data_IF_605954783271
#
_entry.id   IF_605954783271
#
_cell.length_a   1.000
_cell.length_b   1.000
_cell.length_c   1.000
_cell.angle_alpha   90.00
_cell.angle_beta   90.00
_cell.angle_gamma   90.00
#
_symmetry.space_group_name_H-M   'P 1'
#
loop_
_entity.id
_entity.type
_entity.pdbx_description
1 polymer ?
#
# COMPACT_ATOMS: atom_id res chain seq x y z
N UNK A 1 -1.85 -7.44 -39.12
CA UNK A 1 -2.60 -7.40 -38.72
C UNK A 1 -2.85 -5.98 -37.99
N UNK A 2 -4.02 -5.46 -38.15
CA UNK A 2 -3.93 -4.21 -37.66
C UNK A 2 -4.09 -3.98 -35.93
N UNK A 3 -2.76 -2.69 -35.52
CA UNK A 3 -2.64 -2.75 -34.33
C UNK A 3 -3.35 -1.09 -34.29
N UNK A 4 -3.55 -0.96 -33.16
CA UNK A 4 -4.30 0.87 -32.34
C UNK A 4 -3.09 1.43 -31.31
N UNK A 5 -3.21 2.36 -30.85
CA UNK A 5 -2.44 2.95 -29.60
C UNK A 5 -0.80 3.22 -30.54
N UNK A 6 -0.62 3.14 -31.71
CA UNK A 6 0.39 3.08 -32.32
C UNK A 6 0.42 4.94 -32.31
N UNK A 7 2.14 4.89 -32.75
CA UNK A 7 2.13 6.56 -33.27
C UNK A 7 1.88 6.97 -34.77
N UNK A 8 1.17 8.00 -35.18
CA UNK A 8 1.16 8.82 -36.54
C UNK A 8 2.11 7.62 -37.40
N UNK A 9 3.39 8.37 -37.43
CA UNK A 9 4.27 7.54 -38.02
C UNK A 9 5.04 6.34 -37.95
N UNK A 10 4.76 5.60 -36.80
CA UNK A 10 5.23 4.26 -36.95
C UNK A 10 4.69 3.59 -37.94
N UNK A 11 5.77 2.92 -38.56
CA UNK A 11 5.55 1.79 -39.37
C UNK A 11 5.76 0.34 -38.16
N UNK A 12 4.60 -0.22 -37.95
CA UNK A 12 3.97 -1.35 -37.61
C UNK A 12 4.26 -2.49 -38.48
N UNK A 13 5.83 -2.52 -38.52
CA UNK A 13 6.28 -4.25 -38.66
C UNK A 13 6.23 -5.25 -37.51
N UNK A 14 5.83 -6.63 -38.15
CA UNK A 14 6.01 -7.60 -37.65
C UNK A 14 7.45 -7.50 -36.92
N UNK A 15 7.76 -7.80 -36.17
CA UNK A 15 9.53 -7.19 -35.41
C UNK A 15 9.80 -8.74 -36.02
N UNK A 16 11.19 -8.31 -36.00
CA UNK A 16 12.47 -9.25 -36.88
C UNK A 16 12.67 -10.14 -36.07
N UNK A 17 12.03 -11.41 -36.03
CA UNK A 17 12.59 -12.83 -35.49
C UNK A 17 14.28 -13.08 -35.51
N UNK A 18 14.70 -13.40 -34.61
CA UNK A 18 16.14 -13.74 -34.95
C UNK A 18 15.87 -14.79 -35.73
N UNK A 19 16.57 -14.37 -36.66
CA UNK A 19 17.04 -15.75 -37.96
C UNK A 19 18.03 -16.83 -37.20
N UNK A 20 17.71 -17.89 -37.11
CA UNK A 20 18.45 -18.83 -36.79
C UNK A 20 19.51 -19.25 -38.27
N UNK A 21 20.56 -18.74 -37.90
CA UNK A 21 21.80 -18.99 -38.51
C UNK A 21 22.97 -20.22 -38.10
N UNK A 22 22.66 -20.85 -39.31
CA UNK A 22 23.68 -22.38 -39.25
C UNK A 22 24.99 -22.19 -39.03
N UNK A 23 25.86 -22.40 -38.18
CA UNK A 23 27.35 -22.40 -38.30
C UNK A 23 27.85 -21.81 -38.28
N UNK A 24 27.35 -20.45 -37.50
CA UNK A 24 28.05 -19.29 -36.99
C UNK A 24 29.18 -19.71 -35.35
N UNK A 25 30.72 -19.43 -35.29
CA UNK A 25 31.09 -19.97 -34.62
C UNK A 25 30.63 -18.88 -33.53
N UNK A 26 30.08 -19.32 -32.18
CA UNK A 26 29.69 -18.54 -31.16
C UNK A 26 30.90 -18.58 -29.79
N UNK A 27 31.08 -17.19 -29.40
CA UNK A 27 31.79 -16.71 -28.99
C UNK A 27 31.64 -17.70 -27.36
N UNK A 28 32.75 -17.67 -26.27
CA UNK A 28 32.36 -18.23 -25.14
C UNK A 28 31.01 -18.10 -24.40
N UNK A 29 30.51 -19.00 -24.10
CA UNK A 29 28.91 -18.59 -23.08
C UNK A 29 29.60 -18.03 -22.17
N UNK A 30 28.51 -17.22 -21.79
CA UNK A 30 28.49 -15.78 -20.58
C UNK A 30 27.17 -16.33 -19.68
N UNK A 31 27.67 -16.20 -18.16
CA UNK A 31 26.87 -16.71 -17.27
C UNK A 31 27.07 -15.70 -16.48
N UNK A 32 26.10 -14.55 -16.16
CA UNK A 32 25.91 -13.12 -15.55
C UNK A 32 24.69 -13.72 -14.41
N UNK A 33 24.78 -13.06 -13.44
CA UNK A 33 23.97 -12.60 -12.06
C UNK A 33 23.11 -11.27 -11.83
N UNK A 34 22.02 -11.35 -11.83
CA UNK A 34 21.31 -9.89 -11.15
C UNK A 34 20.47 -9.92 -10.62
N UNK A 35 21.13 -8.79 -10.10
CA UNK A 35 19.74 -8.32 -8.78
C UNK A 35 19.22 -7.13 -8.93
N UNK A 36 17.93 -7.02 -7.56
CA UNK A 36 17.43 -5.67 -7.19
C UNK A 36 17.22 -5.08 -6.26
N UNK A 37 17.74 -4.24 -5.16
CA UNK A 37 17.58 -3.64 -3.91
C UNK A 37 16.79 -2.34 -3.90
N UNK A 38 15.77 -2.11 -3.40
CA UNK A 38 15.68 -0.63 -3.12
C UNK A 38 15.18 -0.62 -1.63
N UNK A 39 16.05 0.00 -0.97
CA UNK A 39 16.06 0.56 0.12
C UNK A 39 14.70 1.63 0.35
N UNK A 40 13.93 1.76 1.71
CA UNK A 40 12.79 2.44 1.77
C UNK A 40 11.87 2.53 1.09
N UNK A 41 11.26 1.07 0.15
CA UNK A 41 10.06 1.61 -0.97
C UNK A 41 9.07 1.79 -0.27
N UNK A 42 8.30 2.38 -1.22
CA UNK A 42 6.95 3.31 -0.83
C UNK A 42 6.93 4.59 -0.63
N UNK A 43 7.96 4.71 -0.15
CA UNK A 43 8.43 6.36 0.74
C UNK A 43 9.10 7.27 0.04
N UNK A 44 9.59 8.63 0.21
CA UNK A 44 10.03 9.52 -1.15
C UNK A 44 11.30 9.66 -0.77
N UNK A 45 11.71 8.73 0.19
CA UNK A 45 13.45 8.20 -0.20
C UNK A 45 13.63 7.01 -0.62
N UNK A 46 12.41 6.69 -1.28
CA UNK A 46 13.10 5.27 -1.55
C UNK A 46 14.23 5.49 -2.90
N UNK A 47 14.88 4.34 -2.22
CA UNK A 47 16.66 3.91 -3.69
C UNK A 47 16.42 2.88 -3.83
N UNK A 48 16.69 3.04 -5.88
CA UNK A 48 16.54 1.41 -5.65
C UNK A 48 18.14 1.45 -7.08
N UNK A 49 18.59 0.13 -6.99
CA UNK A 49 20.10 -0.03 -7.16
C UNK A 49 19.48 -1.34 -8.26
N UNK A 50 20.84 -1.85 -8.73
CA UNK A 50 20.26 -3.51 -9.38
C UNK A 50 22.31 -3.45 -9.50
N UNK A 51 22.51 -4.65 -9.47
CA UNK A 51 23.58 -5.42 -9.37
C UNK A 51 23.44 -6.50 -10.38
N UNK A 52 24.57 -6.10 -10.95
CA UNK A 52 24.97 -7.59 -12.14
C UNK A 52 26.78 -7.99 -11.86
N UNK A 53 26.14 -9.02 -11.82
CA UNK A 53 27.79 -9.65 -11.32
C UNK A 53 28.21 -11.12 -13.04
N UNK A 54 29.78 -10.85 -13.30
CA UNK A 54 29.73 -11.26 -14.47
C UNK A 54 30.92 -12.66 -13.82
N UNK A 55 31.34 -12.34 -12.52
CA UNK A 55 32.54 -12.83 -11.75
C UNK A 55 33.56 -12.52 -11.61
N UNK A 56 34.02 -12.90 -10.64
CA UNK A 56 35.34 -11.86 -10.00
C UNK A 56 36.58 -11.52 -10.94
N UNK A 57 36.42 -10.06 -10.33
CA UNK A 57 37.26 -9.29 -10.87
C UNK A 57 37.28 -8.69 -12.28
N UNK A 58 35.57 -9.35 -12.76
CA UNK A 58 35.26 -9.11 -13.94
C UNK A 58 34.28 -7.45 -14.64
N UNK A 59 35.19 -6.51 -15.25
CA UNK A 59 35.10 -5.09 -15.01
C UNK A 59 34.00 -4.62 -15.72
N UNK A 60 33.01 -5.68 -16.36
CA UNK A 60 31.63 -5.71 -16.27
C UNK A 60 30.48 -5.60 -15.69
N UNK A 61 30.88 -6.40 -14.66
CA UNK A 61 30.79 -6.01 -13.08
C UNK A 61 30.18 -4.59 -12.76
N UNK A 62 28.81 -4.43 -11.80
CA UNK A 62 27.96 -3.24 -12.37
C UNK A 62 27.05 -3.11 -10.90
N UNK A 63 26.91 -1.56 -9.95
CA UNK A 63 26.16 -1.30 -8.81
C UNK A 63 25.69 -0.09 -9.43
N UNK A 64 24.24 -0.11 -9.86
CA UNK A 64 24.11 1.17 -10.78
C UNK A 64 22.70 1.81 -9.81
N UNK A 65 22.97 3.07 -9.64
CA UNK A 65 21.02 3.43 -9.35
C UNK A 65 20.15 3.78 -10.15
N UNK A 66 19.04 2.91 -10.24
CA UNK A 66 18.13 3.18 -10.63
C UNK A 66 17.36 5.04 -11.42
N UNK A 67 17.29 5.19 -11.94
CA UNK A 67 16.94 6.74 -12.81
C UNK A 67 15.64 6.90 -12.66
N UNK A 68 15.18 8.05 -12.35
CA UNK A 68 13.99 8.43 -12.35
C UNK A 68 12.77 7.73 -10.99
N UNK A 69 11.86 8.55 -10.88
CA UNK A 69 11.06 8.69 -9.60
C UNK A 69 10.19 7.16 -9.02
N UNK A 70 10.17 6.23 -9.95
CA UNK A 70 9.55 4.70 -10.09
C UNK A 70 10.80 4.06 -8.92
N UNK A 71 10.95 4.12 -8.10
CA UNK A 71 11.75 3.18 -7.03
C UNK A 71 11.51 1.68 -6.32
N UNK A 72 11.42 0.56 -6.77
CA UNK A 72 10.90 -0.51 -6.32
C UNK A 72 12.37 -1.88 -6.71
N UNK A 73 11.96 -2.73 -5.61
CA UNK A 73 12.89 -3.61 -6.25
C UNK A 73 12.43 -4.42 -7.39
N UNK A 74 11.56 -4.69 -8.37
CA UNK A 74 10.53 -4.62 -9.68
C UNK A 74 11.69 -4.29 -11.23
N UNK A 75 11.93 -3.03 -10.82
CA UNK A 75 12.41 -2.35 -11.27
C UNK A 75 14.50 -2.13 -11.34
N UNK A 76 14.29 -2.52 -10.32
CA UNK A 76 15.98 -2.97 -10.34
C UNK A 76 16.82 -4.43 -10.72
N UNK A 77 15.98 -4.99 -10.89
CA UNK A 77 15.61 -6.26 -11.14
C UNK A 77 15.65 -6.43 -12.80
N UNK A 78 14.80 -5.55 -13.50
CA UNK A 78 14.84 -5.37 -15.08
C UNK A 78 15.79 -4.78 -15.38
N UNK A 79 16.03 -3.45 -14.58
CA UNK A 79 17.53 -2.50 -15.07
C UNK A 79 18.44 -3.83 -15.17
N UNK A 80 19.02 -4.65 -13.84
CA UNK A 80 19.81 -5.17 -14.09
C UNK A 80 19.62 -6.60 -15.48
N UNK A 81 18.71 -7.21 -15.74
CA UNK A 81 18.18 -7.46 -16.73
C UNK A 81 18.89 -7.04 -18.17
N UNK A 82 18.68 -5.69 -18.28
CA UNK A 82 19.02 -4.90 -18.96
C UNK A 82 20.39 -4.71 -19.55
N UNK A 83 20.93 -3.98 -17.99
CA UNK A 83 22.52 -4.17 -18.39
C UNK A 83 23.12 -5.47 -19.04
N UNK A 84 22.50 -6.25 -18.22
CA UNK A 84 23.40 -7.86 -18.72
C UNK A 84 23.28 -8.00 -20.28
N UNK A 85 22.09 -8.07 -20.48
CA UNK A 85 21.68 -8.01 -21.83
C UNK A 85 22.47 -7.15 -22.51
N UNK A 86 23.25 -5.93 -22.48
CA UNK A 86 23.71 -4.75 -23.49
C UNK A 86 25.16 -5.32 -23.15
N UNK A 87 25.53 -5.51 -22.03
CA UNK A 87 27.29 -5.92 -21.75
C UNK A 87 27.55 -7.07 -22.30
N UNK A 88 26.85 -8.02 -22.29
CA UNK A 88 26.87 -9.41 -22.87
C UNK A 88 27.29 -8.72 -24.68
N UNK A 89 28.27 -9.61 -25.40
CA UNK A 89 28.48 -9.92 -26.85
C UNK A 89 27.12 -10.37 -27.37
N UNK A 90 27.17 -9.75 -28.63
CA UNK A 90 25.78 -10.64 -29.56
C UNK A 90 26.15 -11.81 -29.76
N UNK A 91 27.08 -12.50 -30.07
CA UNK A 91 26.99 -13.68 -30.15
C UNK A 91 27.98 -14.79 -29.45
N UNK A 92 27.73 -14.62 -28.31
CA UNK A 92 28.03 -15.22 -26.91
C UNK A 92 26.60 -16.16 -26.40
N UNK A 93 26.52 -17.05 -26.37
CA UNK A 93 25.53 -18.21 -25.52
C UNK A 93 25.21 -17.08 -24.35
N UNK A 94 24.15 -16.19 -23.73
CA UNK A 94 23.88 -15.97 -22.44
C UNK A 94 23.28 -17.00 -21.36
N UNK A 95 23.87 -16.83 -20.58
CA UNK A 95 22.77 -17.42 -18.87
C UNK A 95 23.07 -16.14 -18.35
N UNK A 96 21.49 -16.02 -18.18
CA UNK A 96 21.30 -14.84 -17.00
C UNK A 96 20.45 -15.59 -15.94
N UNK A 97 21.12 -15.29 -14.80
CA UNK A 97 20.56 -15.91 -13.13
C UNK A 97 19.83 -14.78 -12.28
N UNK A 98 18.64 -14.63 -12.29
CA UNK A 98 18.23 -13.98 -11.34
C UNK A 98 16.99 -14.67 -10.50
N UNK A 99 17.13 -14.37 -8.82
CA UNK A 99 15.68 -14.30 -8.04
C UNK A 99 14.54 -13.78 -8.51
N UNK A 100 14.35 -12.80 -9.53
CA UNK A 100 13.07 -12.35 -10.02
C UNK A 100 12.49 -13.37 -10.74
N UNK A 101 11.53 -13.66 -10.47
CA UNK A 101 10.41 -15.03 -10.92
C UNK A 101 9.77 -13.74 -12.19
N UNK A 102 9.52 -12.68 -11.40
CA UNK A 102 8.91 -11.62 -12.13
C UNK A 102 9.37 -10.90 -13.63
N UNK A 103 10.78 -10.75 -14.05
CA UNK A 103 11.53 -10.58 -15.08
C UNK A 103 11.75 -11.62 -15.99
N UNK A 104 11.78 -12.82 -15.36
CA UNK A 104 11.93 -13.89 -16.16
C UNK A 104 10.36 -14.54 -16.35
N UNK A 105 9.71 -14.70 -16.10
CA UNK A 105 8.21 -14.79 -16.23
C UNK A 105 7.54 -13.69 -17.60
N UNK A 106 7.82 -12.64 -17.07
CA UNK A 106 7.86 -11.23 -18.22
C UNK A 106 8.25 -11.64 -19.43
N UNK A 107 9.59 -12.41 -19.37
CA UNK A 107 10.43 -11.92 -20.63
C UNK A 107 10.26 -13.58 -21.58
N UNK A 108 9.54 -14.46 -21.03
CA UNK A 108 9.78 -16.23 -21.57
C UNK A 108 8.12 -16.25 -21.34
N UNK A 109 7.60 -16.43 -20.26
CA UNK A 109 5.71 -16.65 -20.46
C UNK A 109 4.94 -15.50 -21.21
N UNK A 110 4.87 -14.44 -20.37
CA UNK A 110 3.97 -13.38 -20.35
C UNK A 110 4.29 -12.65 -21.60
N UNK A 111 5.78 -12.46 -22.20
CA UNK A 111 5.90 -11.50 -23.70
C UNK A 111 5.31 -11.47 -24.74
N UNK A 112 4.89 -12.54 -25.22
CA UNK A 112 3.12 -12.68 -26.11
C UNK A 112 2.27 -11.93 -26.24
N UNK A 113 1.57 -12.80 -24.91
CA UNK A 113 0.51 -11.32 -24.40
C UNK A 113 0.80 -9.96 -24.17
N UNK A 114 2.15 -9.66 -23.70
CA UNK A 114 2.08 -8.32 -23.29
C UNK A 114 2.39 -7.46 -24.90
N UNK A 115 2.97 -7.62 -25.90
CA UNK A 115 3.33 -7.70 -27.03
C UNK A 115 1.76 -7.56 -27.90
N UNK A 116 0.79 -8.72 -27.59
CA UNK A 116 -0.42 -8.35 -27.75
C UNK A 116 -1.15 -7.12 -27.74
N UNK A 117 -0.92 -6.78 -26.35
CA UNK A 117 -1.82 -5.64 -25.39
C UNK A 117 -0.98 -4.48 -26.22
N UNK A 118 -0.21 -4.17 -26.67
CA UNK A 118 0.66 -3.18 -26.75
C UNK A 118 1.13 -2.75 -25.49
N UNK A 119 1.93 -3.46 -24.56
CA UNK A 119 2.16 -2.84 -22.99
C UNK A 119 1.32 -1.92 -22.16
N UNK A 120 0.20 -2.29 -22.23
CA UNK A 120 -0.55 -0.85 -21.88
C UNK A 120 -0.76 -1.33 -20.47
N UNK A 121 -0.72 -0.57 -19.01
CA UNK A 121 -1.09 -1.24 -18.04
C UNK A 121 0.56 -1.68 -17.42
N UNK A 122 1.23 -2.01 -18.33
CA UNK A 122 2.54 -2.57 -17.44
C UNK A 122 3.51 -1.98 -16.93
N UNK A 123 3.56 -2.03 -15.93
CA UNK A 123 4.65 -0.88 -15.11
C UNK A 123 5.82 -1.38 -15.69
N UNK A 124 7.00 0.09 -15.97
CA UNK A 124 8.19 -0.58 -16.62
C UNK A 124 8.33 -0.68 -17.75
N UNK A 125 7.24 -0.58 -18.83
CA UNK A 125 7.16 -1.28 -20.12
C UNK A 125 8.62 -0.82 -21.08
N UNK A 126 8.92 0.25 -21.24
CA UNK A 126 10.00 0.93 -22.03
C UNK A 126 11.01 0.10 -21.32
N UNK A 127 11.46 -0.40 -20.67
CA UNK A 127 12.70 -1.38 -19.91
C UNK A 127 12.57 -2.53 -20.77
N UNK A 128 10.96 -3.30 -20.78
CA UNK A 128 10.84 -4.71 -21.05
C UNK A 128 11.19 -4.16 -22.47
N UNK A 129 10.55 -3.30 -23.06
CA UNK A 129 10.67 -3.04 -24.80
C UNK A 129 11.88 -3.17 -25.32
N UNK A 130 12.87 -2.37 -24.47
CA UNK A 130 14.37 -2.73 -25.08
C UNK A 130 14.87 -4.08 -24.48
N UNK A 131 14.43 -4.52 -23.35
CA UNK A 131 15.14 -5.73 -23.34
C UNK A 131 14.71 -6.78 -24.24
N UNK A 132 13.49 -7.05 -24.94
CA UNK A 132 13.16 -7.50 -25.19
C UNK A 132 13.76 -7.40 -27.14
N UNK A 133 13.63 -5.85 -27.50
CA UNK A 133 14.52 -5.43 -28.81
C UNK A 133 16.40 -6.15 -28.97
N UNK A 134 16.81 -5.59 -27.61
CA UNK A 134 18.45 -6.54 -27.80
C UNK A 134 18.25 -7.73 -27.89
N UNK A 135 17.42 -8.62 -27.08
CA UNK A 135 17.09 -10.38 -27.21
C UNK A 135 17.06 -10.64 -28.47
N UNK A 136 16.00 -10.07 -29.15
CA UNK A 136 16.14 -10.35 -30.65
C UNK A 136 17.19 -10.02 -31.58
N UNK A 137 17.86 -8.93 -31.22
CA UNK A 137 18.72 -8.63 -31.87
C UNK A 137 20.47 -9.73 -31.88
N UNK A 138 20.30 -10.19 -30.68
CA UNK A 138 21.17 -11.24 -30.14
C UNK A 138 21.67 -12.01 -31.48
N UNK A 139 22.48 -12.85 -31.54
CA UNK A 139 22.93 -14.04 -32.57
C UNK A 139 22.80 -15.24 -31.56
N UNK A 140 23.21 -14.75 -30.99
CA UNK A 140 23.11 -16.40 -29.76
C UNK A 140 22.34 -16.14 -28.44
N UNK A 141 22.21 -17.91 -28.12
CA UNK A 141 21.33 -17.77 -27.43
C UNK A 141 21.02 -17.28 -25.70
N UNK A 142 19.62 -16.65 -25.64
CA UNK A 142 19.54 -16.57 -23.82
C UNK A 142 18.84 -17.29 -23.38
N UNK A 143 19.38 -17.94 -22.04
CA UNK A 143 18.41 -18.86 -21.36
C UNK A 143 18.33 -18.02 -19.88
N UNK A 144 17.29 -17.86 -19.66
CA UNK A 144 16.58 -17.41 -18.13
C UNK A 144 17.44 -18.75 -16.96
N UNK A 145 17.49 -18.41 -16.04
CA UNK A 145 17.44 -19.73 -14.94
C UNK A 145 17.19 -19.06 -13.93
N UNK A 146 16.07 -19.42 -13.04
CA UNK A 146 15.59 -18.86 -11.73
C UNK A 146 16.51 -19.18 -10.43
N UNK A 147 17.27 -18.41 -9.67
CA UNK A 147 18.27 -19.36 -9.06
C UNK A 147 16.92 -18.22 -7.47
N UNK A 148 16.82 -18.92 -6.29
CA UNK A 148 16.94 -18.44 -4.90
C UNK A 148 17.59 -17.66 -4.54
N UNK A 149 17.08 -16.83 -3.83
CA UNK A 149 17.83 -15.21 -3.06
C UNK A 149 18.14 -16.19 -1.92
N UNK A 150 18.96 -15.39 -1.59
CA UNK A 150 20.17 -15.77 0.10
C UNK A 150 20.13 -17.22 0.19
N UNK A 151 21.06 -18.09 -0.58
CA UNK A 151 20.66 -19.57 -0.48
C UNK A 151 22.30 -20.16 -0.83
N UNK A 152 23.26 -19.31 -0.63
CA UNK A 152 24.68 -19.42 -0.50
C UNK A 152 25.27 -19.47 -1.99
N UNK A 153 24.13 -19.22 -3.01
CA UNK A 153 25.04 -19.00 -4.20
C UNK A 153 26.01 -17.50 -4.72
N UNK A 154 27.02 -17.75 -4.59
CA UNK A 154 28.23 -16.76 -4.60
C UNK A 154 27.17 -15.65 -5.38
N UNK A 155 27.47 -15.95 -6.70
CA UNK A 155 27.00 -15.16 -7.74
C UNK A 155 26.04 -14.25 -7.85
N UNK A 156 24.99 -14.40 -7.15
CA UNK A 156 23.83 -13.99 -6.35
C UNK A 156 24.02 -13.31 -5.43
N UNK A 157 24.86 -13.67 -4.67
CA UNK A 157 25.23 -12.49 -3.38
C UNK A 157 25.76 -11.55 -3.95
N UNK A 158 26.98 -11.66 -4.43
CA UNK A 158 27.49 -10.45 -5.42
C UNK A 158 26.76 -9.78 -5.96
N UNK A 159 25.44 -10.14 -6.85
CA UNK A 159 24.67 -9.32 -7.53
C UNK A 159 23.70 -8.56 -6.29
N UNK A 160 23.59 -9.16 -5.25
CA UNK A 160 22.33 -8.54 -4.21
C UNK A 160 23.29 -7.61 -3.73
N UNK A 161 24.70 -7.58 -3.40
CA UNK A 161 25.53 -6.69 -2.65
C UNK A 161 25.95 -5.51 -3.40
N UNK A 162 26.26 -5.71 -4.91
CA UNK A 162 26.09 -4.51 -6.02
C UNK A 162 24.81 -3.96 -6.06
N UNK A 163 23.64 -4.64 -6.16
CA UNK A 163 22.34 -4.10 -5.83
C UNK A 163 22.46 -2.70 -4.85
N UNK A 164 22.74 -3.64 -3.78
CA UNK A 164 22.59 -2.59 -2.28
C UNK A 164 23.81 -1.43 -2.36
N UNK A 165 24.95 -1.94 -2.98
CA UNK A 165 25.87 -0.57 -3.23
C UNK A 165 24.76 0.41 -4.56
N UNK A 166 24.05 -0.13 -5.42
CA UNK A 166 24.04 0.74 -6.26
C UNK A 166 22.77 1.72 -5.46
N UNK A 167 22.04 0.81 -4.82
CA UNK A 167 20.88 2.18 -3.83
C UNK A 167 21.50 2.82 -3.29
N UNK A 168 22.60 2.90 -2.46
CA UNK A 168 23.23 3.77 -1.14
C UNK A 168 23.88 5.08 -2.08
N UNK A 169 24.11 4.51 -3.74
CA UNK A 169 24.73 6.05 -4.59
C UNK A 169 23.69 6.93 -4.71
N UNK A 170 24.58 8.08 -4.76
CA UNK A 170 24.12 9.31 -4.64
C UNK A 170 23.49 10.26 -6.25
N UNK A 171 24.20 9.69 -7.31
CA UNK A 171 23.72 9.82 -8.58
C UNK A 171 22.91 8.90 -9.42
N UNK A 172 21.85 9.34 -9.74
CA UNK A 172 21.67 8.37 -11.13
C UNK A 172 22.36 7.38 -11.97
N UNK A 173 22.39 6.64 -12.11
CA UNK A 173 23.23 5.99 -13.24
C UNK A 173 22.31 6.00 -14.83
N UNK A 174 22.71 6.16 -15.90
CA UNK A 174 22.32 6.44 -17.32
C UNK A 174 21.94 5.30 -17.59
N UNK A 175 20.72 5.07 -17.95
CA UNK A 175 19.77 3.79 -18.91
C UNK A 175 19.91 4.15 -20.38
N UNK A 176 20.60 3.49 -21.39
CA UNK A 176 19.97 3.53 -22.96
C UNK A 176 19.06 2.38 -22.66
N UNK A 177 17.75 3.12 -23.25
CA UNK A 177 16.07 2.51 -23.70
C UNK A 177 16.23 2.41 -25.29
N UNK A 178 17.31 2.82 -25.69
CA UNK A 178 17.17 3.09 -27.52
C UNK A 178 17.00 1.70 -27.92
N UNK A 179 15.90 1.46 -28.90
CA UNK A 179 15.14 0.30 -29.18
C UNK A 179 15.25 0.57 -31.42
N UNK A 180 15.70 -0.45 -31.88
CA UNK A 180 16.17 -0.08 -33.49
C UNK A 180 14.27 -0.35 -33.78
N UNK A 181 13.73 0.34 -34.99
CA UNK A 181 12.77 0.01 -35.27
C UNK A 181 12.41 -1.06 -35.64
N UNK A 182 13.46 -2.09 -36.40
CA UNK A 182 13.38 -3.30 -37.00
C UNK A 182 12.72 -4.12 -35.68
N UNK A 183 13.05 -3.68 -34.21
CA UNK A 183 12.56 -4.78 -33.36
C UNK A 183 11.51 -4.00 -32.75
N UNK A 184 10.91 -3.04 -32.90
CA UNK A 184 10.26 -2.31 -31.77
C UNK A 184 8.54 -2.52 -32.65
N UNK A 185 7.83 -3.17 -31.54
CA UNK A 185 6.26 -3.46 -31.74
C UNK A 185 5.82 -2.02 -31.36
N UNK A 186 5.02 -1.43 -32.03
CA UNK A 186 4.46 -0.46 -31.39
C UNK A 186 2.23 -0.54 -31.32
N UNK A 187 1.72 -0.09 -30.49
CA UNK A 187 0.30 -0.55 -30.28
C UNK A 187 0.41 -1.58 -29.86
N UNK A 188 -1.48 -1.83 -29.24
CA UNK A 188 -1.81 -3.10 -29.29
C UNK A 188 -2.64 -3.64 -30.32
N UNK A 189 -2.87 -5.17 -30.70
CA UNK A 189 -3.24 -5.97 -31.48
C UNK A 189 -4.61 -5.52 -31.28
N UNK A 190 -5.27 -4.99 -32.91
CA UNK A 190 -7.10 -4.63 -32.46
C UNK A 190 -7.68 -6.16 -32.22
N UNK A 191 -7.43 -7.25 -32.39
CA UNK A 191 -8.20 -8.42 -32.24
C UNK A 191 -8.04 -8.95 -31.18
N UNK A 192 -7.22 -8.23 -30.10
CA UNK A 192 -6.87 -8.70 -28.24
C UNK A 192 -7.60 -7.45 -27.89
N UNK A 193 -7.85 -6.05 -28.29
CA UNK A 193 -8.27 -4.86 -27.65
C UNK A 193 -9.60 -5.29 -27.22
N UNK A 194 -9.68 -5.39 -25.74
CA UNK A 194 -10.89 -5.26 -24.93
C UNK A 194 -11.04 -3.90 -24.46
N UNK A 195 -12.61 -3.48 -23.54
CA UNK A 195 -13.10 -2.34 -23.87
C UNK A 195 -12.27 -1.52 -22.85
N UNK A 196 -11.98 -2.77 -21.67
CA UNK A 196 -10.97 -2.53 -20.57
C UNK A 196 -9.87 -2.34 -20.85
N UNK A 197 -8.86 -3.05 -21.57
CA UNK A 197 -7.59 -2.51 -22.38
C UNK A 197 -7.92 -0.74 -22.86
N UNK A 198 -8.75 -0.93 -23.68
CA UNK A 198 -9.04 0.71 -24.58
C UNK A 198 -8.95 1.74 -23.38
N UNK A 199 -9.59 1.62 -22.21
CA UNK A 199 -10.11 2.70 -21.60
C UNK A 199 -8.74 2.92 -20.80
N UNK A 200 -7.98 1.62 -20.13
CA UNK A 200 -6.76 1.97 -20.11
C UNK A 200 -5.50 2.73 -20.78
N UNK A 201 -6.06 2.09 -22.29
CA UNK A 201 -4.47 2.48 -22.83
C UNK A 201 -4.83 4.27 -22.89
N UNK A 202 -6.56 4.56 -23.44
CA UNK A 202 -7.17 6.23 -23.28
C UNK A 202 -6.35 6.96 -21.99
N UNK A 203 -6.56 6.53 -20.97
CA UNK A 203 -6.13 7.04 -19.80
C UNK A 203 -4.74 7.10 -19.39
N UNK A 204 -3.84 6.23 -20.34
CA UNK A 204 -2.22 6.93 -20.18
C UNK A 204 -2.02 7.36 -21.14
N UNK A 205 -2.97 7.76 -21.79
CA UNK A 205 -2.69 8.44 -23.12
C UNK A 205 -2.96 9.79 -23.13
N UNK A 206 -4.12 10.59 -21.27
CA UNK A 206 -4.66 11.53 -20.93
C UNK A 206 -3.75 11.65 -19.77
N UNK A 207 -3.44 13.05 -20.08
CA UNK A 207 -3.03 14.31 -18.77
C UNK A 207 -3.50 13.84 -17.58
N UNK A 208 -3.16 13.37 -16.62
CA UNK A 208 -4.47 12.73 -15.52
C UNK A 208 -4.86 14.36 -14.99
N UNK A 209 -6.04 14.33 -14.94
CA UNK A 209 -6.62 15.71 -14.25
C UNK A 209 -5.57 16.19 -13.40
N UNK A 210 -5.68 17.66 -12.92
CA UNK A 210 -5.08 18.00 -12.00
C UNK A 210 -5.85 18.04 -10.83
N UNK A 211 -5.21 17.70 -9.44
CA UNK A 211 -5.75 16.99 -8.58
C UNK A 211 -6.46 18.12 -7.93
N UNK A 212 -7.68 18.02 -7.11
CA UNK A 212 -7.89 19.40 -6.34
C UNK A 212 -6.80 19.67 -5.72
N UNK A 213 -7.19 20.82 -4.88
CA UNK A 213 -6.50 21.63 -3.73
C UNK A 213 -6.37 20.85 -2.49
N UNK A 214 -7.70 20.63 -2.41
CA UNK A 214 -8.22 19.93 -0.63
C UNK A 214 -7.61 18.54 -0.85
N UNK A 215 -7.85 17.54 -1.92
CA UNK A 215 -6.67 16.29 -2.01
C UNK A 215 -5.59 16.58 -1.45
N UNK A 216 -4.77 17.24 -2.57
CA UNK A 216 -3.37 17.62 -1.98
C UNK A 216 -3.03 17.98 -0.82
N UNK A 217 -3.63 18.93 -0.46
CA UNK A 217 -3.60 19.22 1.05
C UNK A 217 -3.31 17.74 2.08
N UNK A 218 -4.77 17.39 2.24
CA UNK A 218 -4.85 16.39 2.70
C UNK A 218 -3.52 15.33 2.53
N UNK A 219 -3.09 14.64 1.36
CA UNK A 219 -2.36 13.95 1.39
C UNK A 219 -1.28 14.35 2.26
N UNK A 220 -0.88 16.00 1.93
CA UNK A 220 0.45 16.30 2.25
C UNK A 220 0.49 16.44 4.38
N UNK A 221 -0.90 16.76 4.55
CA UNK A 221 -0.71 16.42 5.57
C UNK A 221 -0.72 15.00 6.49
N UNK A 222 -1.80 14.13 5.63
CA UNK A 222 -1.34 12.67 5.75
C UNK A 222 0.62 12.33 5.73
N UNK A 223 0.78 12.44 4.94
CA UNK A 223 2.40 12.18 4.54
C UNK A 223 3.08 12.87 5.73
N UNK A 224 2.81 14.03 6.25
CA UNK A 224 3.87 14.44 7.47
C UNK A 224 3.80 13.81 8.69
N UNK A 225 1.87 13.58 8.62
CA UNK A 225 1.63 13.16 10.24
C UNK A 225 2.26 11.44 10.20
N UNK A 226 2.46 10.77 9.06
CA UNK A 226 3.01 9.42 8.67
C UNK A 226 4.37 9.17 9.08
N UNK A 227 5.35 10.77 8.52
CA UNK A 227 6.81 10.62 8.87
C UNK A 227 6.84 11.18 10.26
N UNK A 228 5.99 12.07 11.32
CA UNK A 228 6.22 12.17 12.45
C UNK A 228 6.10 11.31 13.32
N UNK A 229 5.21 9.66 12.78
CA UNK A 229 4.46 8.93 13.79
C UNK A 229 4.94 7.51 13.56
N UNK A 230 5.82 7.03 12.38
CA UNK A 230 6.19 6.16 12.17
C UNK A 230 7.65 6.23 11.57
N UNK A 231 8.15 7.40 11.15
CA UNK A 231 9.60 7.90 10.70
C UNK A 231 9.60 7.94 9.37
N UNK A 232 8.84 7.60 8.24
CA UNK A 232 8.94 7.89 6.46
C UNK A 232 8.06 8.53 5.92
N UNK A 233 7.92 9.09 5.33
CA UNK A 233 7.46 10.09 4.55
C UNK A 233 6.95 9.29 3.31
N UNK A 234 5.28 8.37 2.90
CA UNK A 234 4.97 7.78 2.26
C UNK A 234 4.63 8.39 0.47
N UNK A 235 4.97 7.71 -0.47
CA UNK A 235 4.46 8.49 -1.70
C UNK A 235 2.58 8.46 -1.49
N UNK A 236 2.06 9.58 -2.51
CA UNK A 236 0.73 9.38 -2.50
C UNK A 236 -0.18 7.86 -2.65
N UNK A 237 0.47 7.14 -3.95
CA UNK A 237 0.14 5.46 -4.26
C UNK A 237 0.09 4.93 -2.76
N UNK A 238 1.35 5.07 -1.85
CA UNK A 238 1.31 4.39 -0.46
C UNK A 238 -0.30 4.67 0.07
N UNK A 239 -0.18 5.66 -0.13
CA UNK A 239 -1.27 6.16 0.99
C UNK A 239 -2.27 5.66 0.82
N UNK A 240 -2.89 6.02 -0.56
CA UNK A 240 -3.82 5.06 -1.53
C UNK A 240 -3.94 4.27 -1.36
N UNK A 241 -3.11 2.82 -1.21
CA UNK A 241 -3.34 1.19 -1.08
C UNK A 241 -3.07 1.17 0.55
N UNK A 242 -2.94 2.18 1.30
CA UNK A 242 -2.75 1.43 3.27
C UNK A 242 -4.69 1.86 3.15
N UNK A 243 -5.47 2.98 2.46
CA UNK A 243 -7.00 3.33 2.70
C UNK A 243 -7.92 1.73 2.50
N UNK A 244 -6.89 1.02 1.98
CA UNK A 244 -7.90 0.31 0.82
C UNK A 244 -7.31 -1.13 2.10
N UNK A 245 -6.32 -0.61 2.93
CA UNK A 245 -5.83 -1.92 3.81
C UNK A 245 -6.93 -2.79 4.19
N UNK A 246 -6.79 -4.60 4.34
CA UNK A 246 -7.51 -5.40 4.81
C UNK A 246 -7.84 -5.20 6.31
N UNK A 247 -7.22 -5.13 6.99
CA UNK A 247 -7.47 -4.25 8.31
C UNK A 247 -8.76 -3.81 8.74
N UNK A 248 -8.89 -2.96 7.72
CA UNK A 248 -10.37 -2.12 7.67
C UNK A 248 -11.13 -2.55 7.23
N UNK A 249 -12.84 -2.19 7.74
CA UNK A 249 -14.16 -2.55 7.55
C UNK A 249 -14.53 -1.66 6.35
N UNK A 250 -14.91 -2.07 5.11
CA UNK A 250 -15.49 -1.71 3.91
C UNK A 250 -15.99 -0.23 3.85
N UNK A 251 -16.74 -0.02 4.93
CA UNK A 251 -17.33 1.38 5.24
C UNK A 251 -16.62 2.59 5.67
N UNK A 252 -15.48 1.69 6.75
CA UNK A 252 -14.09 2.60 6.90
C UNK A 252 -13.06 2.92 5.97
N UNK A 253 -13.08 2.43 5.09
CA UNK A 253 -12.25 2.31 3.60
C UNK A 253 -12.87 3.55 2.99
N UNK A 254 -14.33 3.16 2.49
CA UNK A 254 -15.08 4.26 1.82
C UNK A 254 -14.57 5.80 2.97
N UNK A 255 -15.29 5.75 4.40
CA UNK A 255 -14.82 7.17 4.79
C UNK A 255 -13.71 7.52 4.64
N UNK A 256 -12.63 6.89 4.77
CA UNK A 256 -11.26 7.62 4.66
C UNK A 256 -10.94 8.23 3.16
N UNK A 257 -11.44 7.36 2.21
CA UNK A 257 -11.28 7.54 1.21
C UNK A 257 -12.41 9.08 1.08
N UNK A 258 -13.35 9.38 1.20
CA UNK A 258 -13.70 10.34 0.61
C UNK A 258 -13.08 11.55 2.07
N UNK A 259 -12.38 11.16 3.22
CA UNK A 259 -12.00 12.30 3.67
C UNK A 259 -10.65 12.81 3.00
N UNK A 260 -9.91 11.92 2.30
CA UNK A 260 -8.93 12.28 2.07
C UNK A 260 -9.13 13.25 0.79
N UNK A 261 -10.23 13.17 0.13
CA UNK A 261 -10.97 14.12 -1.13
C UNK A 261 -11.22 14.80 -0.49
N UNK A 262 -11.21 15.62 0.54
CA UNK A 262 -12.40 16.17 1.36
C UNK A 262 -13.92 16.40 1.03
N UNK A 263 -14.00 15.23 0.72
CA UNK A 263 -15.80 14.81 0.18
C UNK A 263 -17.31 14.82 1.04
N UNK A 264 -16.60 15.06 2.35
CA UNK A 264 -17.95 15.05 3.13
C UNK A 264 -18.47 16.58 2.73
N UNK A 265 -20.11 16.25 3.09
CA UNK A 265 -20.74 17.85 2.90
C UNK A 265 -20.97 18.04 4.68
N UNK A 266 -19.98 18.99 4.76
CA UNK A 266 -19.77 20.07 6.18
C UNK A 266 -19.36 20.93 6.14
N UNK A 267 -19.68 21.75 7.03
CA UNK A 267 -19.11 23.03 7.25
C UNK A 267 -19.67 23.79 5.56
N UNK A 268 -18.60 24.63 5.17
CA UNK A 268 -18.28 25.41 3.87
C UNK A 268 -19.69 24.64 3.13
N UNK A 269 -19.95 23.57 2.76
CA UNK A 269 -20.42 22.79 1.90
C UNK A 269 -22.27 23.27 2.37
N UNK A 270 -22.38 23.12 3.59
CA UNK A 270 -23.72 23.91 3.91
C UNK A 270 -24.04 25.30 4.23
N UNK A 271 -23.18 26.33 4.06
CA UNK A 271 -22.76 27.71 3.84
C UNK A 271 -23.67 27.83 2.52
N UNK A 272 -23.24 27.13 1.49
CA UNK A 272 -23.74 27.36 -0.03
C UNK A 272 -25.23 26.83 -0.32
N UNK A 273 -26.19 26.23 0.90
CA UNK A 273 -27.12 25.44 0.52
C UNK A 273 -28.31 26.12 1.38
N UNK A 274 -29.01 27.24 0.58
CA UNK A 274 -30.08 27.90 1.36
C UNK A 274 -31.11 27.15 1.69
N UNK A 275 -31.38 27.93 3.23
CA UNK A 275 -32.24 27.08 4.31
C UNK A 275 -31.39 26.10 5.39
N UNK A 276 -30.37 25.93 5.04
CA UNK A 276 -29.51 24.39 5.53
C UNK A 276 -28.56 24.99 6.02
N UNK A 277 -28.02 26.27 6.20
CA UNK A 277 -26.68 26.93 6.72
C UNK A 277 -26.47 26.47 8.19
N UNK A 278 -27.29 26.48 9.24
CA UNK A 278 -27.06 25.81 10.36
C UNK A 278 -26.54 24.66 10.32
N UNK A 279 -26.70 24.04 9.53
CA UNK A 279 -25.83 22.60 9.18
C UNK A 279 -24.45 22.33 9.08
N UNK A 280 -23.79 24.04 9.07
CA UNK A 280 -22.35 24.10 9.15
C UNK A 280 -21.91 24.23 10.42
N UNK A 281 -22.42 24.59 11.43
CA UNK A 281 -22.40 24.97 12.26
C UNK A 281 -21.99 23.97 13.73
N UNK A 282 -21.09 23.91 14.66
CA UNK A 282 -21.17 22.72 15.66
C UNK A 282 -21.82 23.38 16.67
N UNK A 283 -22.41 22.94 17.26
CA UNK A 283 -23.96 24.06 18.70
C UNK A 283 -22.82 23.81 19.67
N UNK A 284 -22.56 23.16 20.42
CA UNK A 284 -21.32 23.35 21.45
C UNK A 284 -20.72 24.19 21.90
N UNK A 285 -19.78 24.24 20.53
CA UNK A 285 -18.49 25.02 20.37
C UNK A 285 -19.34 26.38 19.91
N UNK A 286 -20.25 26.70 19.40
CA UNK A 286 -20.79 27.70 19.04
C UNK A 286 -20.93 28.81 20.15
N UNK A 287 -21.77 27.72 21.14
CA UNK A 287 -22.66 28.86 22.59
C UNK A 287 -20.70 28.47 23.45
N UNK A 288 -20.18 27.93 23.26
CA UNK A 288 -18.90 28.12 23.93
C UNK A 288 -18.16 29.58 23.92
N UNK A 289 -18.03 29.67 22.32
CA UNK A 289 -17.29 30.46 21.92
C UNK A 289 -17.68 31.81 22.05
N UNK A 290 -19.23 32.26 22.07
CA UNK A 290 -20.39 32.83 21.55
C UNK A 290 -20.11 33.56 20.18
N UNK A 291 -19.79 32.77 18.97
CA UNK A 291 -19.72 32.86 17.55
C UNK A 291 -19.83 31.62 16.85
N UNK A 292 -20.15 31.61 15.64
CA UNK A 292 -20.70 30.82 14.73
C UNK A 292 -19.17 29.45 14.63
N UNK A 293 -19.18 28.42 15.09
CA UNK A 293 -17.88 27.81 14.68
C UNK A 293 -18.43 26.62 13.72
N UNK A 294 -18.26 26.88 12.69
CA UNK A 294 -17.66 26.03 11.04
C UNK A 294 -16.96 24.79 11.63
N UNK A 295 -17.84 23.56 11.08
CA UNK A 295 -17.80 22.30 11.44
C UNK A 295 -16.65 21.98 10.11
N UNK A 296 -15.25 21.08 10.18
CA UNK A 296 -14.41 20.95 9.51
C UNK A 296 -13.82 19.08 10.08
N UNK A 297 -13.39 18.35 9.25
CA UNK A 297 -13.13 17.18 9.83
C UNK A 297 -12.24 17.11 10.59
N UNK A 298 -11.39 17.59 10.97
CA UNK A 298 -10.62 18.04 12.25
C UNK A 298 -11.58 18.39 13.71
N UNK A 299 -11.92 19.78 13.11
CA UNK A 299 -13.20 20.04 14.38
C UNK A 299 -13.84 18.44 14.78
N UNK A 300 -14.59 17.98 13.78
CA UNK A 300 -15.77 16.84 14.04
C UNK A 300 -14.70 15.76 14.83
N UNK A 301 -13.60 15.69 14.48
CA UNK A 301 -12.66 14.35 14.51
C UNK A 301 -11.84 14.80 16.10
N UNK A 302 -11.38 16.00 16.21
CA UNK A 302 -10.26 15.95 17.27
C UNK A 302 -10.84 17.00 18.19
N UNK A 303 -11.35 18.27 17.50
CA UNK A 303 -11.11 19.84 18.49
C UNK A 303 -12.69 19.83 19.06
N UNK A 304 -13.88 19.08 18.80
CA UNK A 304 -15.16 19.56 18.88
C UNK A 304 -15.59 19.31 20.75
N UNK A 305 -16.33 20.38 21.17
CA UNK A 305 -16.12 20.11 22.66
C UNK A 305 -17.48 18.99 23.09
N UNK A 306 -18.39 18.74 22.30
CA UNK A 306 -19.05 17.55 22.25
C UNK A 306 -18.55 16.42 22.86
N UNK A 307 -19.40 15.89 23.54
CA UNK A 307 -18.54 14.77 24.76
C UNK A 307 -18.04 13.72 23.78
N UNK A 308 -18.28 13.15 22.81
CA UNK A 308 -18.19 11.91 21.78
C UNK A 308 -17.00 11.62 21.39
N UNK A 309 -16.07 12.70 20.63
CA UNK A 309 -15.10 12.85 20.52
C UNK A 309 -14.26 12.76 21.58
N UNK A 310 -14.07 13.56 22.72
CA UNK A 310 -13.09 13.51 23.65
C UNK A 310 -13.41 12.27 24.87
N UNK A 311 -14.69 11.74 24.79
CA UNK A 311 -14.52 10.47 25.45
C UNK A 311 -14.20 9.21 24.52
N UNK A 312 -14.69 9.20 23.45
CA UNK A 312 -14.01 7.99 22.64
C UNK A 312 -12.16 7.85 22.63
N UNK A 313 -11.84 9.39 22.03
CA UNK A 313 -10.41 9.10 22.16
C UNK A 313 -9.57 8.63 23.50
N UNK A 314 -10.01 9.42 24.52
CA UNK A 314 -10.18 8.25 25.72
C UNK A 314 -9.93 7.04 26.23
N UNK A 315 -11.16 6.39 25.67
CA UNK A 315 -11.20 5.10 25.97
C UNK A 315 -10.14 4.51 24.82
N UNK A 316 -10.04 4.71 23.60
CA UNK A 316 -9.23 4.29 22.42
C UNK A 316 -7.90 4.25 23.04
N UNK A 317 -7.33 5.45 24.08
CA UNK A 317 -5.88 5.96 24.33
C UNK A 317 -5.40 4.80 25.70
N UNK A 318 -6.79 4.75 26.53
CA UNK A 318 -6.41 3.62 27.88
C UNK A 318 -6.32 2.31 26.75
N UNK A 319 -6.64 1.79 26.22
CA UNK A 319 -6.93 0.27 25.43
C UNK A 319 -5.52 0.19 25.18
N UNK A 320 -5.09 1.62 23.79
CA UNK A 320 -3.48 1.60 23.69
C UNK A 320 -2.71 1.05 24.66
N UNK A 321 -2.83 2.19 25.74
CA UNK A 321 -1.58 1.98 26.82
C UNK A 321 -1.70 0.74 27.13
N UNK A 322 -2.55 -0.23 27.18
CA UNK A 322 -2.02 -1.67 27.31
C UNK A 322 -1.28 -2.56 26.76
N UNK A 323 -1.10 -1.76 25.19
CA UNK A 323 -0.35 -2.49 24.53
C UNK A 323 1.04 -2.14 24.06
N UNK A 324 1.39 -0.80 23.95
CA UNK A 324 1.97 -0.04 23.92
C UNK A 324 2.13 1.07 24.87
N UNK A 325 3.39 2.01 25.70
CA UNK A 325 3.62 2.93 26.73
C UNK A 325 3.41 4.07 25.60
N UNK A 326 3.30 4.37 24.35
CA UNK A 326 3.56 5.92 23.69
C UNK A 326 2.24 5.82 22.88
N UNK A 327 1.00 6.83 22.94
CA UNK A 327 -0.41 7.24 22.34
C UNK A 327 0.30 8.38 21.14
N UNK A 328 0.50 8.13 19.50
CA UNK A 328 0.58 8.46 18.76
C UNK A 328 -0.31 10.25 18.97
N UNK A 329 0.51 10.96 18.38
CA UNK A 329 -0.31 12.66 18.41
C UNK A 329 -1.35 12.35 17.41
N UNK A 330 -2.38 12.74 17.60
CA UNK A 330 -3.33 12.82 16.70
C UNK A 330 -3.91 14.78 16.60
N UNK A 331 -3.80 15.13 15.59
CA UNK A 331 -3.34 16.47 15.34
C UNK A 331 -4.51 17.22 13.73
N UNK A 332 -5.20 16.07 13.23
CA UNK A 332 -5.65 16.25 12.62
C UNK A 332 -6.73 15.00 11.57
N UNK A 333 -7.66 15.33 11.21
CA UNK A 333 -7.94 13.98 10.04
C UNK A 333 -6.67 13.15 9.35
N UNK A 334 -5.78 13.69 8.88
CA UNK A 334 -4.79 13.38 7.94
C UNK A 334 -3.68 12.15 9.06
N UNK A 335 -3.59 12.66 10.40
CA UNK A 335 -3.01 11.72 11.39
C UNK A 335 -4.16 10.66 11.40
N UNK A 336 -5.02 10.64 11.44
CA UNK A 336 -6.32 9.57 11.79
C UNK A 336 -6.11 8.95 10.05
N UNK A 337 -5.81 9.34 9.27
CA UNK A 337 -5.48 8.53 8.04
C UNK A 337 -4.68 7.78 8.26
N UNK A 338 -3.39 8.33 8.67
CA UNK A 338 -1.96 7.88 8.66
C UNK A 338 -2.14 6.82 9.65
N UNK A 339 -2.93 6.62 10.54
CA UNK A 339 -2.95 5.22 11.74
C UNK A 339 -3.26 3.93 10.66
N UNK A 340 -3.79 4.21 9.17
CA UNK A 340 -3.57 2.67 8.11
C UNK A 340 -2.45 2.44 7.69
N UNK A 341 -1.27 3.29 7.82
CA UNK A 341 0.28 2.87 7.58
C UNK A 341 1.07 2.61 8.80
N UNK A 342 0.78 2.33 9.63
CA UNK A 342 0.88 2.60 11.69
C UNK A 342 2.39 1.32 11.52
N UNK A 343 3.19 1.42 11.68
CA UNK A 343 4.64 1.04 11.79
C UNK A 343 5.49 1.17 12.79
N UNK A 344 5.00 0.63 14.32
CA UNK A 344 5.60 0.29 15.72
C UNK A 344 6.34 -0.84 15.54
N UNK A 345 7.91 -0.48 15.89
CA UNK A 345 8.71 -1.49 15.83
C UNK A 345 9.12 -1.44 17.70
N UNK A 346 9.91 -2.88 17.88
CA UNK A 346 10.56 -3.04 18.89
C UNK A 346 11.96 -1.93 19.52
N UNK A 347 12.13 -2.30 20.57
CA UNK A 347 13.55 -1.73 20.51
C UNK A 347 15.00 -2.25 20.10
N UNK A 348 14.77 -3.41 19.70
CA UNK A 348 15.59 -4.36 18.61
C UNK A 348 15.29 -3.94 17.15
N UNK A 349 14.19 -3.06 16.68
CA UNK A 349 14.01 -3.05 15.10
C UNK A 349 12.64 -3.51 14.91
N UNK A 350 12.71 -4.23 15.40
CA UNK A 350 11.45 -5.69 14.61
C UNK A 350 9.63 -5.06 14.50
N UNK A 351 9.50 -5.31 13.74
CA UNK A 351 7.69 -4.45 13.41
C UNK A 351 6.99 -5.44 14.14
N UNK A 352 6.36 -4.88 15.03
CA UNK A 352 5.21 -4.93 15.72
C UNK A 352 4.21 -5.10 15.35
N UNK A 353 3.91 -6.43 14.25
CA UNK A 353 2.65 -6.87 13.34
C UNK A 353 1.04 -7.07 14.25
N UNK A 354 1.21 -7.10 16.03
CA UNK A 354 0.07 -7.28 16.17
C UNK A 354 -0.41 -5.67 17.19
N UNK A 355 0.36 -4.58 17.57
CA UNK A 355 0.29 -3.60 17.47
C UNK A 355 -0.30 -2.79 16.59
N UNK A 356 0.84 -3.02 15.14
CA UNK A 356 0.31 -2.11 14.42
C UNK A 356 -1.28 -2.36 13.76
N UNK A 357 -1.92 -3.33 13.62
CA UNK A 357 -2.61 -4.20 13.60
C UNK A 357 -4.31 -3.42 14.49
N UNK A 358 -3.81 -4.17 15.76
CA UNK A 358 -4.53 -3.02 16.90
C UNK A 358 -4.56 -1.56 16.81
N UNK A 359 -4.07 -0.84 16.55
CA UNK A 359 -3.66 0.76 15.91
C UNK A 359 -4.62 1.19 15.19
N UNK A 360 -4.72 0.51 13.79
CA UNK A 360 -5.29 0.60 12.89
C UNK A 360 -6.86 0.31 13.17
N UNK A 361 -7.53 -0.24 13.77
CA UNK A 361 -8.27 -0.97 13.90
C UNK A 361 -9.05 0.28 14.97
N UNK A 362 -8.48 0.66 16.01
CA UNK A 362 -8.70 1.11 17.10
C UNK A 362 -9.04 2.88 16.57
N UNK A 363 -8.10 3.32 15.72
CA UNK A 363 -8.45 4.69 15.47
C UNK A 363 -9.34 4.48 14.42
N UNK A 364 -9.11 3.81 13.18
CA UNK A 364 -10.27 3.88 12.68
C UNK A 364 -11.91 3.89 12.78
N UNK A 365 -11.88 2.99 13.77
CA UNK A 365 -13.23 2.68 14.52
C UNK A 365 -13.48 3.88 14.94
N UNK A 366 -12.37 4.16 16.34
CA UNK A 366 -13.26 5.60 17.06
C UNK A 366 -13.50 6.57 15.99
N UNK A 367 -12.56 7.07 14.66
CA UNK A 367 -13.12 8.14 14.54
C UNK A 367 -14.14 7.89 13.27
N UNK A 368 -14.46 6.69 13.14
CA UNK A 368 -15.77 6.21 11.83
C UNK A 368 -16.80 6.15 12.75
N UNK A 369 -16.50 5.88 14.33
CA UNK A 369 -18.07 6.13 15.18
C UNK A 369 -18.01 7.64 15.87
N UNK A 370 -17.06 8.34 15.36
CA UNK A 370 -17.56 9.80 16.56
C UNK A 370 -17.98 10.73 15.02
N UNK A 371 -17.42 10.33 13.78
CA UNK A 371 -18.22 10.46 12.41
C UNK A 371 -19.88 9.91 12.60
N UNK A 372 -20.21 8.54 13.21
CA UNK A 372 -21.50 8.30 13.01
C UNK A 372 -22.61 9.09 13.64
N UNK A 373 -21.99 9.62 15.40
CA UNK A 373 -22.46 10.08 16.17
C UNK A 373 -23.10 11.29 15.90
N UNK A 374 -22.17 12.50 15.22
CA UNK A 374 -22.50 13.69 14.97
C UNK A 374 -23.12 13.65 13.62
N UNK A 375 -23.05 12.63 12.74
CA UNK A 375 -23.94 12.81 11.41
C UNK A 375 -25.61 12.47 12.50
N UNK A 376 -26.00 11.33 13.19
CA UNK A 376 -26.86 11.03 13.97
C UNK A 376 -27.83 12.20 14.60
N UNK A 377 -26.70 13.21 14.99
CA UNK A 377 -27.01 14.65 16.04
C UNK A 377 -27.37 15.37 14.91
N UNK A 378 -27.42 15.40 13.42
CA UNK A 378 -27.62 16.52 12.80
C UNK A 378 -28.87 16.33 11.76
N UNK A 379 -28.53 14.56 11.49
CA UNK A 379 -29.71 14.27 10.34
C UNK A 379 -30.97 13.69 11.06
N UNK A 380 -30.78 13.40 11.95
CA UNK A 380 -31.90 12.17 12.77
C UNK A 380 -32.61 13.04 14.39
N UNK A 381 -33.22 14.54 13.86
CA UNK A 381 -33.71 15.07 15.48
C UNK A 381 -34.64 14.30 16.14
N UNK A 382 -34.94 14.52 17.25
CA UNK A 382 -36.69 13.74 17.74
C UNK A 382 -37.65 14.75 17.09
N UNK A 383 -38.98 13.94 16.92
CA UNK A 383 -39.78 15.25 17.31
C UNK A 383 -39.20 15.93 18.12
N UNK A 384 -39.60 17.80 18.00
CA UNK A 384 -39.50 19.07 18.74
C UNK A 384 -38.22 18.87 19.17
N UNK A 385 -37.05 18.30 18.61
CA UNK A 385 -35.61 18.52 19.14
C UNK A 385 -34.88 18.97 18.03
N UNK A 386 -33.93 19.33 18.13
CA UNK A 386 -33.21 20.67 16.48
C UNK A 386 -32.00 19.04 16.43
N UNK A 387 -31.43 18.35 17.43
CA UNK A 387 -30.69 17.82 17.47
C UNK A 387 -30.98 16.43 18.82
N UNK A 388 -30.26 15.13 18.37
CA UNK A 388 -29.71 14.14 19.62
C UNK A 388 -28.64 14.29 20.46
N UNK A 389 -28.52 14.36 21.51
CA UNK A 389 -27.66 14.24 22.79
C UNK A 389 -27.34 13.13 23.21
N UNK A 390 -26.57 12.44 22.69
CA UNK A 390 -26.23 11.16 23.40
C UNK A 390 -25.65 10.93 24.55
N UNK A 391 -25.96 10.53 25.83
CA UNK A 391 -25.70 9.95 26.59
C UNK A 391 -24.42 9.63 27.18
N UNK A 392 -23.28 9.84 27.99
CA UNK A 392 -22.06 9.38 28.24
C UNK A 392 -22.11 7.63 28.27
N UNK A 393 -23.41 7.36 28.76
CA UNK A 393 -23.45 5.83 29.03
C UNK A 393 -23.75 5.20 27.55
N UNK A 394 -24.42 5.97 26.49
CA UNK A 394 -24.64 5.24 25.37
C UNK A 394 -23.84 5.55 24.58
N UNK A 395 -22.48 7.08 24.95
CA UNK A 395 -21.54 6.60 23.86
C UNK A 395 -20.22 6.09 24.21
N UNK A 396 -20.57 5.28 25.26
CA UNK A 396 -19.33 4.29 25.85
C UNK A 396 -19.50 3.26 25.38
N UNK A 397 -20.91 2.92 25.71
CA UNK A 397 -21.58 1.41 25.50
C UNK A 397 -21.38 1.23 23.55
N UNK A 398 -21.78 2.05 23.07
CA UNK A 398 -21.12 2.20 21.35
C UNK A 398 -20.21 2.02 20.93
N UNK A 399 -18.90 2.72 21.62
CA UNK A 399 -17.71 2.51 21.35
C UNK A 399 -17.71 1.06 21.80
N UNK A 400 -17.72 0.81 23.40
CA UNK A 400 -17.14 -0.76 23.65
C UNK A 400 -18.16 -1.77 22.81
N UNK A 401 -19.14 -1.82 21.93
CA UNK A 401 -19.64 -2.14 21.19
C UNK A 401 -18.77 -2.71 19.71
N UNK A 402 -18.71 -1.39 19.45
CA UNK A 402 -17.75 -1.24 18.24
C UNK A 402 -16.60 -2.09 18.03
N UNK A 403 -15.29 -2.05 18.91
CA UNK A 403 -14.38 -2.94 19.43
C UNK A 403 -14.78 -4.07 19.58
N UNK A 404 -15.48 -4.28 20.43
CA UNK A 404 -15.73 -6.54 20.34
C UNK A 404 -16.91 -6.75 19.58
N UNK A 405 -17.21 -6.09 18.41
CA UNK A 405 -17.69 -6.49 17.10
C UNK A 405 -16.55 -7.03 16.14
N UNK A 406 -15.46 -6.01 16.02
CA UNK A 406 -14.33 -6.23 15.69
C UNK A 406 -13.79 -7.25 16.55
N UNK A 407 -13.50 -7.34 17.39
CA UNK A 407 -12.63 -8.77 18.29
C UNK A 407 -13.43 -9.96 17.70
N UNK A 408 -14.85 -9.81 17.90
CA UNK A 408 -15.54 -11.18 17.73
C UNK A 408 -15.53 -11.80 16.04
N UNK A 409 -15.83 -10.34 14.85
CA UNK A 409 -14.88 -10.75 13.52
C UNK A 409 -13.95 -11.49 13.35
N UNK A 410 -12.77 -10.61 14.07
CA UNK A 410 -11.44 -11.42 13.96
C UNK A 410 -11.24 -12.65 14.44
N UNK A 411 -11.86 -13.21 15.22
CA UNK A 411 -11.90 -14.80 16.11
C UNK A 411 -12.99 -15.58 14.87
N UNK A 412 -13.94 -15.10 14.43
CA UNK A 412 -14.59 -15.98 13.52
C UNK A 412 -13.72 -16.30 12.16
N UNK A 413 -13.10 -15.40 11.59
CA UNK A 413 -12.34 -14.82 10.37
C UNK A 413 -11.06 -16.06 10.62
N UNK A 414 -10.82 -16.71 11.64
CA UNK A 414 -9.78 -17.43 12.27
C UNK A 414 -10.48 -18.87 11.36
N UNK A 415 -11.39 -19.31 11.14
CA UNK A 415 -12.44 -20.75 10.85
C UNK A 415 -11.55 -20.82 9.46
N UNK A 416 -10.98 -22.37 9.38
CA UNK A 416 -10.74 -22.52 8.14
C UNK A 416 -12.08 -22.43 6.89
N UNK A 417 -13.28 -22.37 7.12
CA UNK A 417 -14.14 -22.26 6.31
C UNK A 417 -13.84 -20.95 5.16
N UNK A 418 -13.21 -19.74 5.61
CA UNK A 418 -12.75 -19.47 5.22
C UNK A 418 -11.81 -18.70 3.84
N UNK A 419 -11.35 -20.33 3.84
CA UNK A 419 -9.82 -20.34 3.03
C UNK A 419 -8.91 -19.18 2.61
N UNK A 420 -8.40 -18.77 2.01
CA UNK A 420 -7.75 -18.18 1.22
C UNK A 420 -7.87 -16.34 2.39
N UNK A 421 -9.07 -16.62 2.71
CA UNK A 421 -9.39 -15.23 3.45
C UNK A 421 -9.05 -15.20 4.83
N UNK A 422 -8.88 -16.37 5.57
CA UNK A 422 -9.01 -16.88 6.54
C UNK A 422 -7.71 -15.75 7.35
N UNK A 423 -8.00 -15.28 8.67
CA UNK A 423 -6.98 -14.59 9.42
C UNK A 423 -6.04 -15.63 10.07
N UNK A 424 -4.77 -15.86 10.35
CA UNK A 424 -4.11 -16.71 10.78
C UNK A 424 -4.38 -16.16 13.16
N UNK A 425 -4.54 -17.53 12.83
CA UNK A 425 -4.71 -17.07 15.02
C UNK A 425 -3.74 -16.57 15.27
N UNK A 426 -2.85 -16.62 15.03
CA UNK A 426 -1.03 -15.95 15.91
C UNK A 426 -1.27 -14.46 15.21
N UNK A 427 -1.86 -14.31 14.40
CA UNK A 427 -2.26 -12.95 13.88
C UNK A 427 -2.94 -12.00 15.03
N UNK A 428 -4.18 -12.78 15.25
CA UNK A 428 -5.61 -12.07 16.10
C UNK A 428 -5.22 -11.96 17.60
N UNK A 429 -4.02 -13.48 18.12
CA UNK A 429 -3.38 -13.23 19.41
C UNK A 429 -2.62 -12.26 19.51
N UNK A 430 -2.05 -11.87 18.58
CA UNK A 430 -0.29 -10.72 18.84
C UNK A 430 -1.17 -9.68 19.17
N UNK A 431 -2.93 -9.51 17.94
CA UNK A 431 -3.29 -7.91 18.25
C UNK A 431 -3.67 -8.34 19.55
N UNK A 432 -4.42 -8.80 19.97
CA UNK A 432 -5.56 -8.95 21.29
C UNK A 432 -4.95 -9.21 22.63
N UNK A 433 -3.78 -9.77 22.70
CA UNK A 433 -3.03 -9.70 23.47
C UNK A 433 -3.07 -9.04 24.10
N UNK A 434 -2.93 -9.01 25.87
CA UNK A 434 -3.11 -7.58 26.88
C UNK A 434 -4.19 -6.68 26.82
N UNK A 435 -5.30 -6.88 25.44
CA UNK A 435 -6.60 -6.06 26.06
C UNK A 435 -7.86 -6.75 26.41
N UNK A 436 -7.65 -7.94 26.38
CA UNK A 436 -8.72 -8.56 26.86
C UNK A 436 -9.30 -8.47 28.31
N UNK A 437 -10.51 -8.51 28.57
CA UNK A 437 -11.25 -9.12 30.02
C UNK A 437 -10.80 -10.20 30.30
N UNK A 438 -9.85 -10.61 31.79
CA UNK A 438 -9.43 -11.52 32.68
C UNK A 438 -8.92 -12.48 31.64
N UNK A 439 -7.66 -11.97 30.99
CA UNK A 439 -7.06 -12.43 30.22
C UNK A 439 -5.93 -13.71 30.33
N UNK A 440 -5.43 -13.57 31.74
CA UNK A 440 -5.08 -14.25 32.57
C UNK A 440 -5.80 -15.85 33.03
N UNK A 441 -7.20 -15.83 33.15
CA UNK A 441 -7.68 -17.04 33.23
C UNK A 441 -8.73 -17.75 31.69
N UNK A 442 -8.00 -17.25 30.51
CA UNK A 442 -8.44 -17.80 29.03
C UNK A 442 -7.46 -18.42 28.80
N UNK A 443 -7.17 -19.80 27.82
CA UNK A 443 -6.16 -20.85 27.50
C UNK A 443 -5.02 -19.85 26.57
N UNK A 444 -4.13 -20.55 26.32
CA UNK A 444 -2.94 -19.80 25.29
C UNK A 444 -3.71 -19.37 23.87
N UNK A 445 -4.65 -20.18 23.72
CA UNK A 445 -5.45 -19.85 22.47
C UNK A 445 -6.80 -19.54 22.67
N UNK A 446 -7.33 -18.18 22.98
CA UNK A 446 -8.47 -18.21 23.14
C UNK A 446 -9.33 -18.06 21.73
N UNK A 447 -9.19 -18.34 20.76
CA UNK A 447 -9.62 -18.15 19.85
C UNK A 447 -10.46 -19.80 19.41
N UNK A 448 -9.85 -20.68 20.05
CA UNK A 448 -10.28 -21.93 19.94
C UNK A 448 -11.86 -21.78 20.14
N UNK A 449 -13.08 -22.09 19.34
CA UNK A 449 -14.37 -22.49 19.55
C UNK A 449 -14.18 -24.04 20.34
N UNK A 450 -13.72 -24.68 20.48
CA UNK A 450 -13.96 -25.78 21.20
C UNK A 450 -13.73 -25.52 22.79
N UNK A 451 -15.27 -26.32 23.39
CA UNK A 451 -15.22 -26.29 24.79
C UNK A 451 -15.67 -25.58 25.79
N UNK A 452 -16.56 -25.51 26.51
CA UNK A 452 -16.74 -24.86 27.67
C UNK A 452 -15.74 -25.25 28.76
N UNK A 453 -15.20 -24.29 29.20
CA UNK A 453 -14.15 -24.20 30.55
C UNK A 453 -15.01 -24.00 31.45
N UNK A 454 -14.91 -24.90 32.29
CA UNK A 454 -15.76 -24.99 33.46
C UNK A 454 -16.30 -23.54 34.11
N UNK A 455 -17.35 -23.12 33.97
CA UNK A 455 -17.61 -21.57 34.52
C UNK A 455 -17.54 -20.57 33.70
N UNK A 456 -17.09 -20.57 31.83
CA UNK A 456 -16.79 -19.10 31.80
C UNK A 456 -17.68 -19.22 30.34
N UNK A 457 -18.51 -18.57 29.99
CA UNK A 457 -19.44 -18.91 28.97
C UNK A 457 -19.37 -17.88 27.57
N UNK A 458 -19.62 -18.15 26.38
CA UNK A 458 -19.25 -17.49 25.47
C UNK A 458 -19.49 -16.26 24.82
N UNK A 459 -20.03 -15.54 25.85
CA UNK A 459 -20.02 -14.26 26.06
C UNK A 459 -18.60 -13.36 26.78
N UNK A 460 -18.09 -14.25 27.69
CA UNK A 460 -16.66 -13.96 28.49
C UNK A 460 -15.79 -13.56 27.40
N UNK A 461 -15.22 -14.59 26.67
CA UNK A 461 -14.39 -14.51 25.59
C UNK A 461 -14.16 -13.36 24.54
N UNK A 462 -15.59 -12.42 24.07
CA UNK A 462 -15.75 -11.70 23.48
C UNK A 462 -15.89 -10.46 23.89
N UNK A 463 -15.11 -10.35 24.89
CA UNK A 463 -15.20 -9.02 25.63
C UNK A 463 -13.75 -8.39 26.17
N UNK A 464 -14.08 -7.20 25.55
CA UNK A 464 -12.62 -6.53 25.41
C UNK A 464 -12.47 -5.78 27.16
N UNK A 465 -13.78 -5.38 27.40
CA UNK A 465 -13.43 -4.55 29.11
C UNK A 465 -15.20 -4.59 29.16
N UNK A 466 -15.59 -5.09 30.56
CA UNK A 466 -16.65 -4.47 30.99
C UNK A 466 -17.14 -3.07 31.97
N UNK A 467 -15.44 -2.71 31.77
CA UNK A 467 -15.70 -1.21 33.01
C UNK A 467 -14.50 -0.62 32.59
N UNK A 468 -14.56 0.40 31.93
CA UNK A 468 -13.59 1.45 32.02
C UNK A 468 -13.91 3.24 32.75
N UNK A 469 -14.77 2.23 33.47
CA UNK A 469 -15.76 3.59 34.23
C UNK A 469 -15.17 3.60 35.64
N UNK A 470 -13.56 3.49 35.96
CA UNK A 470 -12.77 3.70 37.25
C UNK A 470 -12.30 5.13 36.77
N UNK A 471 -12.97 6.39 36.66
CA UNK A 471 -12.03 7.85 37.23
C UNK A 471 -13.95 8.53 36.49
N UNK A 472 -15.02 8.78 37.09
CA UNK A 472 -16.01 9.68 37.33
C UNK A 472 -15.71 9.96 38.67
N UNK A 473 -14.46 10.90 39.34
CA UNK A 473 -14.18 12.25 40.19
C UNK A 473 -13.91 12.80 39.15
#
# INVERSE_FOLDING_TARGET
MVRVFTEPDAKCADPAYRKHRGNIPLDPKTTVYTDGSCLNGGTQEARTGSGIWFGPEDPKNTAIRVPGSNQSNQVGEAVGALIAVQKTRVFSPLDLLSDSMYVIRALTMYLTEWEERGYIGIANREIFKAIVALLRERGAPTRFKWVKGHSGILGNEEADELAGEGALKEAFGELDLKIKNKFNITGAQLSKMTQALAYQGIKELQKPPTRRSGTESRLDITRYAVEENFGQAPLDETIWQAIQHKDLSRSIRSFFWRATHNGYKIGEYWMKCENLEQRAWCYECTQKEGQPVTESLDHILLECCEPEGQMIWKLAERLWRKKMPVWPQLRNAGSIIACTMACFKSEEGKILAGANRLYRILISESAHLIWKLRNRRIYEPKPNEDFIKPTRKEIHNKWVSAINSRLALDIAMTHTKYDTDAIPRRKVLQTWRGTILNEKNLPSDWTKQNGVVVGIGQKERTRIVQDLNDATT
#
